data_IF_485594265349
#
_entry.id   IF_485594265349
#
_cell.length_a   1.000
_cell.length_b   1.000
_cell.length_c   1.000
_cell.angle_alpha   90.00
_cell.angle_beta   90.00
_cell.angle_gamma   90.00
#
_symmetry.space_group_name_H-M   'P 1'
#
loop_
_entity.id
_entity.type
_entity.pdbx_description
1 polymer ?
#
# COMPACT_ATOMS: atom_id res chain seq x y z
N UNK A 1 -2.66 12.26 2.56
CA UNK A 1 -4.36 12.13 2.23
C UNK A 1 -4.99 10.83 3.18
N UNK A 2 -5.61 10.85 4.18
CA UNK A 2 -6.82 9.69 5.36
C UNK A 2 -7.85 9.70 4.91
N UNK A 3 -8.45 10.03 3.90
CA UNK A 3 -10.09 9.90 3.63
C UNK A 3 -10.58 8.93 2.36
N UNK A 4 -10.23 7.93 2.79
CA UNK A 4 -11.09 7.08 1.77
C UNK A 4 -11.27 5.46 2.75
N UNK A 5 -12.12 5.73 3.48
CA UNK A 5 -12.03 3.85 3.79
C UNK A 5 -13.26 3.73 2.65
N UNK A 6 -12.80 2.58 1.85
CA UNK A 6 -12.75 2.06 0.56
C UNK A 6 -14.02 1.08 0.90
N UNK A 7 -15.71 0.85 -0.08
CA UNK A 7 -16.22 -0.05 0.51
C UNK A 7 -15.34 -1.26 0.20
N UNK A 8 -15.67 -2.21 1.09
CA UNK A 8 -14.96 -3.51 1.14
C UNK A 8 -15.22 -4.66 -0.25
N UNK A 9 -14.22 -5.19 -0.84
CA UNK A 9 -14.44 -5.56 -2.02
C UNK A 9 -14.75 -7.04 -1.48
N UNK A 10 -16.00 -7.56 -1.98
CA UNK A 10 -16.57 -9.21 -2.06
C UNK A 10 -15.25 -10.12 -2.46
N UNK A 11 -15.11 -10.74 -1.61
CA UNK A 11 -14.16 -12.07 -1.74
C UNK A 11 -15.02 -13.02 -3.22
N UNK A 12 -13.89 -13.01 -4.11
CA UNK A 12 -14.20 -14.05 -5.17
C UNK A 12 -14.35 -15.66 -5.10
N UNK A 13 -14.41 -16.00 -6.31
CA UNK A 13 -13.89 -17.44 -6.57
C UNK A 13 -13.35 -18.38 -5.46
N UNK A 14 -12.05 -18.13 -4.29
CA UNK A 14 -11.49 -18.53 -3.67
C UNK A 14 -12.56 -18.67 -2.33
N UNK A 15 -13.53 -18.17 -2.23
CA UNK A 15 -14.33 -18.12 -1.06
C UNK A 15 -15.14 -19.41 -0.91
N UNK A 16 -15.44 -20.13 0.22
CA UNK A 16 -16.11 -21.40 0.33
C UNK A 16 -16.77 -20.78 2.10
N UNK A 17 -18.50 -20.59 2.27
CA UNK A 17 -18.60 -20.63 3.64
C UNK A 17 -17.93 -22.08 4.81
N UNK A 18 -17.62 -23.46 4.08
CA UNK A 18 -17.34 -24.71 4.93
C UNK A 18 -15.82 -24.00 5.44
N UNK A 19 -15.12 -23.62 6.58
CA UNK A 19 -14.03 -23.28 6.69
C UNK A 19 -12.94 -24.68 6.93
N UNK A 20 -13.56 -25.50 6.58
CA UNK A 20 -13.02 -26.88 6.43
C UNK A 20 -12.53 -27.61 5.10
N UNK A 21 -12.63 -26.98 4.07
CA UNK A 21 -12.31 -26.61 2.75
C UNK A 21 -11.07 -26.18 2.78
N UNK A 22 -10.19 -27.25 1.81
CA UNK A 22 -8.78 -26.51 1.82
C UNK A 22 -8.72 -26.08 0.48
N UNK A 23 -7.74 -25.24 0.42
CA UNK A 23 -7.41 -23.99 -0.61
C UNK A 23 -8.70 -23.13 -0.62
N UNK A 24 -9.40 -23.13 0.54
CA UNK A 24 -10.24 -21.23 0.01
C UNK A 24 -10.44 -20.68 1.10
N UNK A 25 -10.33 -19.77 1.51
CA UNK A 25 -10.77 -18.91 2.79
C UNK A 25 -12.74 -18.88 3.30
N UNK A 26 -13.05 -18.18 3.88
CA UNK A 26 -14.27 -18.32 4.58
C UNK A 26 -13.99 -16.92 5.18
N UNK A 27 -13.77 -15.62 4.54
CA UNK A 27 -13.86 -14.39 4.28
C UNK A 27 -14.78 -13.70 3.11
N UNK A 28 -15.74 -12.80 3.72
CA UNK A 28 -16.90 -12.52 2.86
C UNK A 28 -16.34 -11.04 2.11
N UNK A 29 -15.05 -10.60 2.66
CA UNK A 29 -14.78 -9.06 2.22
C UNK A 29 -13.22 -8.35 2.88
N UNK A 30 -12.94 -7.52 2.27
CA UNK A 30 -11.65 -7.13 2.52
C UNK A 30 -11.48 -5.65 1.84
N UNK A 31 -10.53 -4.70 2.96
CA UNK A 31 -10.14 -3.48 2.90
C UNK A 31 -8.61 -3.95 1.77
N UNK A 32 -8.93 -3.43 0.49
CA UNK A 32 -7.72 -2.94 -0.46
C UNK A 32 -7.02 -1.86 -0.37
N UNK A 33 -5.95 -1.56 -1.39
CA UNK A 33 -5.84 -0.62 -1.43
C UNK A 33 -6.29 -0.19 -3.34
N UNK A 34 -6.95 0.90 -3.40
CA UNK A 34 -7.62 1.40 -4.48
C UNK A 34 -6.36 2.07 -6.03
N UNK A 35 -5.24 2.28 -4.86
CA UNK A 35 -3.80 2.66 -5.79
C UNK A 35 -3.09 1.03 -6.63
N UNK A 36 -2.64 1.10 -7.31
CA UNK A 36 -2.03 0.11 -7.63
C UNK A 36 -0.41 0.09 -7.37
N UNK A 37 -0.46 -1.10 -6.69
CA UNK A 37 0.78 -1.28 -5.66
C UNK A 37 2.11 -1.88 -7.02
N UNK A 38 1.98 -1.93 -8.22
CA UNK A 38 3.22 -2.10 -9.41
C UNK A 38 3.49 -0.89 -9.57
N UNK A 39 2.48 0.41 -9.36
CA UNK A 39 3.43 1.87 -9.42
C UNK A 39 4.42 1.97 -8.53
N UNK A 40 5.65 2.70 -9.11
CA UNK A 40 6.81 2.81 -8.17
C UNK A 40 7.46 3.96 -8.60
N UNK A 41 7.89 5.20 -8.00
CA UNK A 41 8.93 5.55 -9.29
C UNK A 41 10.04 5.57 -8.58
N UNK A 42 10.83 4.56 -9.59
CA UNK A 42 11.98 4.36 -9.22
C UNK A 42 13.23 5.79 -9.20
N UNK A 43 13.06 6.10 -10.41
CA UNK A 43 14.35 7.37 -10.27
C UNK A 43 14.30 8.24 -9.33
N UNK A 44 12.78 8.38 -9.09
CA UNK A 44 12.77 8.94 -7.74
C UNK A 44 14.25 9.09 -6.61
N UNK A 45 13.73 7.74 -6.69
CA UNK A 45 14.72 6.67 -5.14
C UNK A 45 16.16 6.06 -6.10
N UNK A 46 16.43 7.02 -7.01
CA UNK A 46 17.86 6.67 -7.52
C UNK A 46 18.03 5.00 -7.56
N UNK A 47 16.74 4.29 -7.81
CA UNK A 47 16.96 3.24 -8.16
C UNK A 47 16.82 2.40 -9.71
N UNK A 48 17.44 1.95 -10.10
CA UNK A 48 17.46 0.90 -11.33
C UNK A 48 15.74 0.50 -11.56
N UNK A 49 15.63 -0.08 -12.83
CA UNK A 49 14.28 -0.77 -13.15
C UNK A 49 14.34 -2.17 -12.36
N UNK A 50 16.20 -2.95 -12.35
CA UNK A 50 15.68 -3.89 -11.94
C UNK A 50 15.50 -4.02 -10.28
N UNK A 51 16.22 -2.76 -10.26
CA UNK A 51 15.96 -2.86 -8.41
C UNK A 51 15.14 -2.71 -8.21
N UNK A 52 14.32 -1.97 -8.45
CA UNK A 52 12.69 -1.48 -8.41
C UNK A 52 12.07 -2.47 -8.11
N UNK A 53 12.29 -3.47 -9.57
CA UNK A 53 11.31 -5.10 -9.99
C UNK A 53 11.41 -6.07 -8.66
N UNK A 54 12.80 -6.14 -7.96
CA UNK A 54 13.27 -6.78 -7.46
C UNK A 54 12.86 -6.40 -5.79
N UNK A 55 11.82 -5.24 -5.39
CA UNK A 55 12.00 -4.71 -4.19
C UNK A 55 10.27 -5.34 -3.85
N UNK A 56 10.26 -5.71 -3.10
CA UNK A 56 8.69 -6.44 -2.46
C UNK A 56 7.59 -4.87 -2.51
N UNK A 57 6.45 -5.19 -2.85
CA UNK A 57 5.21 -4.14 -3.02
C UNK A 57 5.54 -3.51 -1.68
N UNK A 58 5.43 -3.95 -0.49
CA UNK A 58 4.92 -3.80 0.95
C UNK A 58 6.63 -2.48 1.36
N UNK A 59 7.69 -3.25 0.39
CA UNK A 59 8.79 -2.07 1.00
C UNK A 59 8.75 -0.83 -0.18
N UNK A 60 7.97 -0.71 -1.69
CA UNK A 60 7.74 0.32 -2.36
C UNK A 60 6.26 1.33 -1.69
N UNK A 61 5.58 0.61 -1.30
CA UNK A 61 4.64 1.64 -0.47
C UNK A 61 5.32 2.11 0.59
N UNK A 62 6.30 1.77 1.51
CA UNK A 62 7.36 2.07 2.70
C UNK A 62 7.72 3.58 2.25
N UNK A 63 8.49 3.40 1.01
CA UNK A 63 9.14 4.30 0.39
C UNK A 63 8.43 5.95 0.32
N UNK A 64 7.03 5.43 -0.28
CA UNK A 64 6.15 6.56 -0.98
C UNK A 64 5.68 7.39 0.48
N UNK A 65 5.11 6.11 1.52
CA UNK A 65 4.99 6.87 2.38
C UNK A 65 5.71 7.56 3.49
N UNK A 66 6.59 7.35 3.39
CA UNK A 66 8.12 7.96 3.89
C UNK A 66 8.31 9.37 4.35
N UNK A 67 8.59 8.93 2.75
CA UNK A 67 8.29 10.13 1.63
C UNK A 67 7.85 11.73 1.86
N UNK A 68 6.00 11.05 1.60
CA UNK A 68 4.75 11.52 1.72
C UNK A 68 5.12 12.27 3.52
N UNK A 69 4.92 11.24 4.39
CA UNK A 69 5.22 11.80 6.01
C UNK A 69 6.11 12.92 6.07
N UNK A 70 7.64 12.69 5.51
CA UNK A 70 8.40 13.85 5.51
C UNK A 70 7.93 15.17 4.78
N UNK A 71 7.18 14.94 3.69
CA UNK A 71 7.13 16.39 3.31
C UNK A 71 5.43 16.90 4.02
N UNK A 72 4.79 16.28 4.45
CA UNK A 72 3.71 16.31 5.45
C UNK A 72 4.14 17.04 7.04
N UNK A 73 5.54 16.06 7.41
CA UNK A 73 6.17 16.45 8.56
C UNK A 73 7.06 17.93 8.73
N UNK A 74 7.18 18.85 7.16
CA UNK A 74 7.93 19.50 7.24
C UNK A 74 6.68 20.83 7.53
N UNK A 75 5.78 20.99 7.43
CA UNK A 75 4.84 21.60 7.75
C UNK A 75 5.88 21.59 9.62
N UNK A 76 6.30 21.11 10.49
CA UNK A 76 6.96 21.52 11.98
C UNK A 76 8.35 21.82 11.80
N UNK A 77 9.17 21.86 10.43
CA UNK A 77 10.51 22.86 10.40
C UNK A 77 10.23 23.81 10.18
N UNK A 78 9.09 24.44 9.78
CA UNK A 78 9.18 25.95 9.93
C UNK A 78 8.39 26.50 10.96
N UNK A 79 8.08 25.65 12.17
CA UNK A 79 7.30 26.30 13.08
C UNK A 79 8.41 25.74 14.46
N UNK A 80 9.10 25.47 14.38
CA UNK A 80 10.37 25.72 15.22
C UNK A 80 11.44 26.43 15.15
N UNK A 81 11.30 27.94 15.58
CA UNK A 81 11.62 28.94 14.67
C UNK A 81 13.01 29.17 14.60
N UNK A 82 13.72 30.23 13.70
CA UNK A 82 13.64 31.88 13.96
C UNK A 82 12.25 32.17 15.11
#
# INVERSE_FOLDING_TARGET
>A
MAHHTGEPVQCGFSCHPNPNKNGTFNIRAGYFLKEDIGLFDAPFFNLTKHEAESLDPEQRVIFECTYEALENGEHYFKIIGR
#
